data_IF_100869455588
#
_entry.id   IF_100869455588
#
_cell.length_a   1.000
_cell.length_b   1.000
_cell.length_c   1.000
_cell.angle_alpha   90.00
_cell.angle_beta   90.00
_cell.angle_gamma   90.00
#
_symmetry.space_group_name_H-M   'P 1'
#
loop_
_entity.id
_entity.type
_entity.pdbx_description
1 polymer ?
#
# COMPACT_ATOMS: atom_id res chain seq x y z
N UNK A 1 29.20 10.12 13.38
CA UNK A 1 28.39 9.09 13.81
C UNK A 1 27.27 8.68 12.88
N UNK A 2 27.05 7.43 12.55
CA UNK A 2 26.30 7.16 11.92
C UNK A 2 25.15 6.61 12.31
N UNK A 3 23.56 7.43 11.88
CA UNK A 3 22.68 7.34 12.61
C UNK A 3 21.47 6.66 11.49
N UNK A 4 20.57 6.21 11.74
CA UNK A 4 19.46 6.04 10.91
C UNK A 4 17.91 6.26 11.82
N UNK A 5 17.58 7.34 10.83
CA UNK A 5 16.27 8.68 11.39
C UNK A 5 14.70 7.86 11.38
N UNK A 6 14.20 8.31 12.30
CA UNK A 6 13.01 7.11 12.48
C UNK A 6 12.38 8.10 12.42
N UNK A 7 11.93 9.56 11.98
CA UNK A 7 11.57 10.24 12.02
C UNK A 7 11.54 11.39 10.57
N UNK A 8 10.64 12.16 9.73
CA UNK A 8 11.31 12.67 8.89
C UNK A 8 11.88 14.42 9.67
N UNK A 9 13.22 14.58 9.28
CA UNK A 9 13.63 16.03 10.14
C UNK A 9 14.26 16.88 8.39
N UNK A 10 13.73 17.93 8.52
CA UNK A 10 13.82 18.83 7.18
C UNK A 10 15.38 18.91 7.06
N UNK A 11 16.00 19.02 7.85
CA UNK A 11 17.49 19.72 8.10
C UNK A 11 18.43 17.91 7.98
N UNK A 12 18.30 17.58 8.06
CA UNK A 12 18.71 15.89 8.09
C UNK A 12 17.92 14.88 7.17
N UNK A 13 17.02 14.88 6.33
CA UNK A 13 16.51 13.55 5.47
C UNK A 13 15.26 12.72 6.04
N UNK A 14 15.25 11.83 5.73
CA UNK A 14 13.40 11.00 5.64
C UNK A 14 13.72 9.83 6.81
N UNK A 15 12.60 9.45 7.26
CA UNK A 15 12.17 8.23 8.24
C UNK A 15 13.35 6.93 7.05
N UNK A 16 14.18 6.34 7.83
CA UNK A 16 14.81 4.81 7.55
C UNK A 16 16.03 5.79 6.67
N UNK A 17 16.41 6.93 6.37
CA UNK A 17 17.98 7.08 5.86
C UNK A 17 19.12 7.00 6.71
N UNK A 18 20.10 6.77 6.49
CA UNK A 18 21.67 6.76 7.01
C UNK A 18 21.70 7.63 7.07
N UNK A 19 22.16 8.80 8.06
CA UNK A 19 22.68 9.81 8.06
C UNK A 19 24.10 10.29 8.76
N UNK A 20 25.28 10.86 8.33
CA UNK A 20 26.23 11.15 9.54
C UNK A 20 25.83 12.06 9.83
N UNK A 21 25.58 12.18 11.08
CA UNK A 21 26.02 13.46 12.17
C UNK A 21 26.77 13.70 12.85
N UNK A 22 26.90 14.49 13.60
CA UNK A 22 27.97 15.10 14.78
C UNK A 22 27.73 14.07 16.02
N UNK A 23 28.68 13.30 16.63
CA UNK A 23 28.42 12.90 17.94
C UNK A 23 27.67 13.59 19.14
N UNK A 24 27.64 14.61 19.27
CA UNK A 24 27.21 15.58 20.28
C UNK A 24 25.65 15.45 19.87
N UNK A 25 25.09 16.08 18.92
CA UNK A 25 23.94 16.13 18.00
C UNK A 25 22.97 14.74 17.88
N UNK A 26 23.91 13.98 17.83
CA UNK A 26 23.47 11.93 17.62
C UNK A 26 22.95 11.86 19.14
N UNK A 27 23.85 12.08 20.39
CA UNK A 27 23.49 11.69 21.39
C UNK A 27 23.00 12.32 22.58
N UNK A 28 23.10 13.78 22.44
CA UNK A 28 22.14 14.64 23.03
C UNK A 28 20.54 15.36 22.80
N UNK A 29 20.53 14.97 21.64
CA UNK A 29 19.06 15.53 21.13
C UNK A 29 18.60 13.69 20.40
N UNK A 30 19.14 13.33 19.29
CA UNK A 30 18.52 12.11 18.19
C UNK A 30 18.16 11.39 18.82
N UNK A 31 19.13 10.38 19.59
CA UNK A 31 19.09 9.17 20.45
C UNK A 31 17.62 9.80 21.48
N UNK A 32 17.82 10.15 22.65
CA UNK A 32 17.22 10.16 23.66
C UNK A 32 15.69 10.85 23.49
N UNK A 33 15.45 11.44 22.00
CA UNK A 33 14.43 12.03 21.74
C UNK A 33 13.30 11.05 20.91
N UNK A 34 14.13 9.46 20.38
CA UNK A 34 13.71 8.56 19.42
C UNK A 34 13.29 9.55 18.32
N UNK A 35 14.39 10.23 18.25
CA UNK A 35 13.91 10.65 16.12
C UNK A 35 14.95 9.61 15.60
N UNK A 36 16.24 8.67 16.39
CA UNK A 36 17.26 7.91 15.24
C UNK A 36 17.76 7.32 15.97
N UNK A 37 18.48 6.18 15.70
CA UNK A 37 18.79 4.87 15.94
C UNK A 37 20.36 4.90 15.65
N UNK A 38 21.39 4.12 16.30
CA UNK A 38 22.62 4.22 16.05
C UNK A 38 22.65 2.95 14.57
N UNK A 39 23.21 3.65 13.68
CA UNK A 39 23.58 2.69 12.57
C UNK A 39 24.51 1.90 12.93
N UNK A 40 24.38 0.78 13.95
CA UNK A 40 25.29 -0.45 13.84
C UNK A 40 24.97 -1.68 12.68
N UNK A 41 25.84 -2.29 12.89
CA UNK A 41 25.65 -3.52 11.12
C UNK A 41 24.83 -4.41 12.14
N UNK A 42 23.98 -4.71 13.15
CA UNK A 42 23.06 -5.26 13.53
C UNK A 42 21.58 -4.62 13.22
N UNK A 43 21.66 -3.15 13.29
CA UNK A 43 20.84 -2.39 13.08
C UNK A 43 20.24 -1.81 11.41
N UNK A 44 21.43 -1.76 10.69
CA UNK A 44 21.48 -2.31 9.76
C UNK A 44 20.84 -3.68 8.59
N UNK A 45 21.18 -4.64 9.47
CA UNK A 45 20.89 -5.96 8.92
C UNK A 45 19.22 -6.15 8.85
N UNK A 46 19.21 -5.50 10.41
CA UNK A 46 17.31 -5.62 11.03
C UNK A 46 16.81 -4.79 9.97
N UNK A 47 17.00 -3.66 9.48
CA UNK A 47 16.21 -2.48 8.78
C UNK A 47 15.92 -3.26 7.11
N UNK A 48 17.52 -3.57 6.58
CA UNK A 48 17.56 -4.68 4.89
C UNK A 48 16.33 -5.93 5.26
N UNK A 49 16.41 -6.56 6.31
CA UNK A 49 15.65 -7.62 6.54
C UNK A 49 14.03 -7.30 6.73
N UNK A 50 13.79 -6.15 7.23
CA UNK A 50 11.96 -5.44 7.65
C UNK A 50 11.50 -5.53 5.94
N UNK A 51 12.62 -4.53 5.16
CA UNK A 51 12.48 -3.82 3.67
C UNK A 51 12.94 -4.94 2.48
N UNK A 52 13.19 -5.83 2.83
CA UNK A 52 13.10 -6.90 1.94
C UNK A 52 12.16 -8.05 2.17
N UNK A 53 11.36 -8.07 3.56
CA UNK A 53 10.23 -8.89 3.95
C UNK A 53 9.00 -7.69 3.45
N UNK A 54 9.01 -6.32 3.51
CA UNK A 54 7.93 -5.79 2.87
C UNK A 54 7.77 -5.69 1.38
N UNK A 55 9.26 -5.51 0.93
CA UNK A 55 8.88 -5.57 -0.98
C UNK A 55 8.37 -6.80 -1.28
N UNK A 56 8.69 -7.87 -0.58
CA UNK A 56 8.55 -9.65 -0.99
C UNK A 56 6.92 -9.17 -0.80
N UNK A 57 6.33 -8.80 0.19
CA UNK A 57 4.44 -8.95 0.66
C UNK A 57 4.20 -7.86 -0.39
N UNK A 58 4.52 -6.40 -0.56
CA UNK A 58 4.14 -5.64 -1.79
C UNK A 58 4.15 -6.25 -3.58
N UNK A 59 5.37 -7.19 -3.74
CA UNK A 59 5.36 -7.78 -4.78
C UNK A 59 3.94 -8.70 -4.92
N UNK A 60 3.89 -9.70 -4.21
CA UNK A 60 3.24 -10.76 -4.06
C UNK A 60 1.85 -10.24 -3.68
N UNK A 61 1.42 -9.32 -3.26
CA UNK A 61 0.16 -8.50 -3.43
C UNK A 61 -0.23 -7.72 -4.44
N UNK A 62 0.66 -7.58 -5.47
CA UNK A 62 0.56 -6.78 -6.84
C UNK A 62 0.37 -7.77 -7.78
N UNK A 63 1.76 -8.97 -7.92
CA UNK A 63 0.99 -10.06 -8.62
C UNK A 63 -0.09 -10.45 -8.01
N UNK A 64 -0.22 -10.51 -7.04
CA UNK A 64 -2.27 -11.15 -6.68
C UNK A 64 -3.43 -10.20 -8.26
N UNK A 65 -2.88 -9.02 -7.36
CA UNK A 65 -3.86 -7.88 -7.79
C UNK A 65 -3.90 -8.11 -9.45
N UNK A 66 -2.76 -7.61 -10.01
CA UNK A 66 -2.91 -8.03 -11.31
C UNK A 66 -3.43 -8.82 -12.40
N UNK A 67 -3.23 -10.41 -11.47
CA UNK A 67 -3.87 -11.58 -11.67
C UNK A 67 -5.25 -11.15 -11.99
N UNK A 68 -5.69 -10.79 -10.80
CA UNK A 68 -7.17 -10.77 -10.85
C UNK A 68 -7.79 -9.76 -11.46
N UNK A 69 -7.00 -8.46 -12.08
CA UNK A 69 -7.41 -7.51 -12.91
C UNK A 69 -7.65 -8.06 -14.48
N UNK A 70 -6.43 -9.11 -15.16
CA UNK A 70 -6.71 -9.94 -15.84
C UNK A 70 -7.57 -10.70 -16.27
N UNK A 71 -7.99 -11.50 -15.22
CA UNK A 71 -9.33 -12.08 -15.38
C UNK A 71 -10.82 -11.25 -15.41
N UNK A 72 -10.72 -10.04 -14.79
CA UNK A 72 -11.54 -9.47 -14.66
C UNK A 72 -11.63 -8.85 -16.19
N UNK A 73 -10.95 -8.41 -17.05
CA UNK A 73 -10.87 -7.86 -17.62
C UNK A 73 -11.51 -8.58 -19.41
N UNK A 74 -12.02 -9.93 -18.75
CA UNK A 74 -12.20 -10.90 -19.75
C UNK A 74 -14.10 -11.35 -19.37
N UNK A 75 -14.45 -10.30 -18.32
CA UNK A 75 -15.64 -10.47 -17.64
C UNK A 75 -16.30 -9.48 -18.33
N UNK A 76 -18.02 -10.02 -19.05
CA UNK A 76 -19.00 -9.35 -19.51
C UNK A 76 -19.92 -9.46 -18.36
N UNK A 77 -20.59 -8.73 -18.32
CA UNK A 77 -21.59 -8.73 -17.05
C UNK A 77 -22.74 -7.88 -18.10
N UNK A 78 -23.98 -8.87 -17.57
CA UNK A 78 -25.39 -8.60 -18.57
C UNK A 78 -26.83 -8.40 -17.27
N UNK A 79 -27.01 -6.91 -17.25
CA UNK A 79 -27.97 -6.43 -16.26
C UNK A 79 -29.52 -6.49 -17.21
N UNK A 80 -30.36 -7.03 -17.02
CA UNK A 80 -31.68 -6.84 -17.62
C UNK A 80 -33.05 -6.09 -16.17
N UNK A 81 -32.73 -4.97 -17.24
CA UNK A 81 -34.31 -3.87 -16.09
C UNK A 81 -35.42 -3.67 -17.03
N UNK A 82 -36.20 -3.18 -16.08
CA UNK A 82 -37.17 -2.81 -17.26
C UNK A 82 -36.41 -0.73 -17.44
N UNK A 83 -37.08 -0.65 -18.78
CA UNK A 83 -36.57 0.68 -18.86
C UNK A 83 -38.36 1.27 -19.62
N UNK A 84 -38.85 2.57 -19.56
CA UNK A 84 -39.55 3.28 -19.60
C UNK A 84 -39.93 3.56 -20.99
N UNK A 85 -41.16 4.85 -21.46
CA UNK A 85 -40.99 5.12 -22.55
C UNK A 85 -39.64 6.20 -22.68
N UNK A 86 -39.47 5.61 -24.23
CA UNK A 86 -38.02 6.44 -24.46
C UNK A 86 -36.75 5.86 -23.64
N UNK A 87 -36.74 4.53 -23.89
CA UNK A 87 -35.79 3.69 -23.20
C UNK A 87 -34.93 4.32 -22.42
N UNK A 88 -35.38 5.48 -21.41
CA UNK A 88 -34.84 5.71 -19.82
C UNK A 88 -35.52 3.89 -18.44
N UNK A 89 -34.25 4.37 -18.24
CA UNK A 89 -34.20 2.98 -17.11
C UNK A 89 -34.82 3.40 -16.15
N UNK A 90 -35.58 2.71 -15.81
CA UNK A 90 -36.08 2.85 -14.19
C UNK A 90 -34.75 2.37 -13.61
N UNK A 91 -34.68 3.69 -12.61
CA UNK A 91 -33.26 3.20 -11.59
C UNK A 91 -31.99 3.28 -12.24
N UNK A 92 -30.79 2.72 -11.67
CA UNK A 92 -29.62 2.54 -11.87
C UNK A 92 -29.19 1.62 -11.40
N UNK A 93 -28.50 1.23 -12.18
CA UNK A 93 -27.13 -0.04 -12.29
C UNK A 93 -25.68 0.65 -11.21
N UNK A 94 -25.99 0.19 -9.50
CA UNK A 94 -24.71 0.43 -8.48
C UNK A 94 -23.78 -0.61 -8.92
N UNK A 95 -22.55 0.02 -7.96
CA UNK A 95 -21.49 -1.02 -7.64
C UNK A 95 -22.03 -1.74 -6.85
N UNK A 96 -23.30 -1.96 -6.31
CA UNK A 96 -23.75 -3.14 -5.57
C UNK A 96 -24.04 -4.33 -6.74
N UNK A 97 -24.64 -3.49 -7.80
CA UNK A 97 -25.30 -4.82 -8.47
C UNK A 97 -23.81 -5.51 -9.14
N UNK A 98 -23.28 -4.80 -9.41
CA UNK A 98 -21.54 -5.24 -10.12
C UNK A 98 -21.17 -5.87 -9.31
N UNK A 99 -21.25 -5.78 -8.28
CA UNK A 99 -20.44 -6.73 -7.30
C UNK A 99 -21.46 -8.13 -7.25
N UNK A 100 -22.22 -7.81 -7.01
CA UNK A 100 -23.22 -9.13 -7.16
C UNK A 100 -23.30 -9.99 -8.52
N UNK A 101 -23.11 -9.41 -9.54
CA UNK A 101 -22.92 -9.86 -10.95
C UNK A 101 -21.28 -10.26 -10.81
N UNK A 102 -20.59 -9.66 -10.46
CA UNK A 102 -19.54 -10.55 -10.40
C UNK A 102 -19.18 -11.63 -8.95
N UNK A 103 -20.06 -11.44 -8.23
CA UNK A 103 -20.00 -12.76 -7.04
C UNK A 103 -20.74 -13.82 -7.61
N UNK A 104 -21.88 -13.93 -8.46
CA UNK A 104 -22.30 -14.60 -9.49
C UNK A 104 -21.51 -15.34 -10.27
N UNK A 105 -20.50 -15.15 -11.09
CA UNK A 105 -19.13 -15.55 -11.67
C UNK A 105 -18.46 -16.33 -11.20
N UNK A 106 -17.90 -16.06 -9.51
CA UNK A 106 -16.85 -16.28 -9.14
C UNK A 106 -16.36 -15.27 -8.46
N UNK A 107 -16.30 -13.73 -8.57
CA UNK A 107 -15.15 -13.24 -8.00
C UNK A 107 -16.22 -12.32 -6.94
N UNK A 108 -15.06 -12.93 -5.75
CA UNK A 108 -15.82 -11.78 -4.58
C UNK A 108 -14.65 -10.51 -4.29
N UNK A 109 -15.58 -9.12 -4.82
CA UNK A 109 -15.06 -7.89 -5.20
C UNK A 109 -15.64 -7.37 -4.07
N UNK A 110 -15.14 -6.57 -3.32
CA UNK A 110 -15.38 -5.29 -2.65
C UNK A 110 -16.38 -4.37 -3.23
N UNK A 111 -17.24 -3.75 -2.82
CA UNK A 111 -17.76 -2.70 -3.55
C UNK A 111 -16.81 -1.32 -3.47
N UNK A 112 -15.48 -1.11 -2.86
CA UNK A 112 -15.45 0.38 -2.18
C UNK A 112 -13.98 0.13 -3.54
#
# INVERSE_FOLDING_TARGET
>A
MQIILQEDIEKLGRRGDVVTVKPGYARNFLLPQKLAVEATVGNLKAIERIRMSLAKKTATEVEAAQKQAELLNGVALKFTRKTGENDQMFGSVTSADIAEGLAAQGFKIDKR
#
